data_IF_748620980158
#
_entry.id   IF_748620980158
#
_cell.length_a   1.000
_cell.length_b   1.000
_cell.length_c   1.000
_cell.angle_alpha   90.00
_cell.angle_beta   90.00
_cell.angle_gamma   90.00
#
_symmetry.space_group_name_H-M   'P 1'
#
loop_
_entity.id
_entity.type
_entity.pdbx_description
1 polymer ?
#
# COMPACT_ATOMS: atom_id res chain seq x y z
N UNK A 1 -22.72 -8.36 -51.28
CA UNK A 1 -22.70 -7.95 -50.06
C UNK A 1 -21.41 -7.53 -49.75
N UNK A 2 -20.75 -6.16 -49.75
CA UNK A 2 -19.08 -6.33 -49.42
C UNK A 2 -19.22 -5.08 -48.72
N UNK A 3 -19.07 -5.58 -47.36
CA UNK A 3 -19.13 -4.85 -45.91
C UNK A 3 -17.78 -3.92 -45.92
N UNK A 4 -17.88 -2.62 -46.43
CA UNK A 4 -16.79 -1.79 -45.84
C UNK A 4 -15.99 -2.12 -45.26
N UNK A 5 -14.41 -2.12 -45.05
CA UNK A 5 -13.84 -2.61 -43.46
C UNK A 5 -14.20 -1.26 -42.75
N UNK A 6 -14.60 -1.27 -41.92
CA UNK A 6 -14.62 0.07 -40.62
C UNK A 6 -12.93 0.84 -40.26
N UNK A 7 -13.29 1.08 -40.92
CA UNK A 7 -11.98 2.63 -40.72
C UNK A 7 -11.72 2.57 -38.95
N UNK A 8 -10.99 1.88 -37.93
CA UNK A 8 -10.81 1.99 -36.75
C UNK A 8 -9.84 3.24 -37.11
N UNK A 9 -9.97 4.50 -36.50
CA UNK A 9 -9.05 5.57 -36.76
C UNK A 9 -7.72 4.87 -35.85
N UNK A 10 -6.87 4.66 -36.51
CA UNK A 10 -5.81 4.15 -35.39
C UNK A 10 -5.21 5.21 -35.08
N UNK A 11 -5.69 5.68 -33.65
CA UNK A 11 -5.59 7.09 -32.99
C UNK A 11 -3.78 7.10 -32.93
N UNK A 12 -3.23 8.29 -33.16
CA UNK A 12 -1.79 8.53 -33.08
C UNK A 12 -1.30 9.00 -31.83
N UNK A 13 -0.42 7.89 -31.12
CA UNK A 13 -0.19 7.78 -30.17
C UNK A 13 1.31 8.74 -30.13
N UNK A 14 1.10 10.18 -29.13
CA UNK A 14 2.06 10.87 -29.05
C UNK A 14 3.07 10.45 -28.10
N UNK A 15 4.21 11.31 -28.18
CA UNK A 15 5.25 10.81 -27.19
C UNK A 15 4.46 11.36 -25.62
N UNK A 16 3.76 12.04 -25.36
CA UNK A 16 3.05 12.50 -24.22
C UNK A 16 2.36 11.50 -23.68
N UNK A 17 1.44 11.09 -24.60
CA UNK A 17 0.76 9.64 -24.29
C UNK A 17 1.52 8.37 -23.72
N UNK A 18 2.92 8.38 -24.13
CA UNK A 18 3.04 7.40 -23.70
C UNK A 18 4.04 7.64 -22.51
N UNK A 19 4.01 8.92 -21.91
CA UNK A 19 4.76 9.42 -20.65
C UNK A 19 3.55 8.91 -19.83
N UNK A 20 2.35 9.21 -19.77
CA UNK A 20 1.18 9.03 -19.36
C UNK A 20 0.83 7.29 -19.35
N UNK A 21 1.40 6.84 -20.33
CA UNK A 21 1.07 5.32 -20.08
C UNK A 21 1.76 5.11 -19.11
N UNK A 22 3.27 5.38 -19.49
CA UNK A 22 4.24 4.71 -18.44
C UNK A 22 4.37 4.96 -17.26
N UNK A 23 3.91 6.29 -17.01
CA UNK A 23 3.53 6.94 -15.58
C UNK A 23 2.52 6.14 -15.17
N UNK A 24 1.11 6.08 -15.40
CA UNK A 24 0.06 4.78 -15.14
C UNK A 24 0.98 3.75 -14.49
N UNK A 25 1.57 2.91 -15.14
CA UNK A 25 2.10 1.61 -15.07
C UNK A 25 3.08 2.24 -13.75
N UNK A 26 3.74 3.08 -13.53
CA UNK A 26 4.41 3.35 -12.36
C UNK A 26 3.86 3.32 -11.19
N UNK A 27 2.62 4.56 -11.13
CA UNK A 27 1.83 4.39 -10.19
C UNK A 27 0.86 2.93 -9.63
N UNK A 28 0.49 2.40 -10.57
CA UNK A 28 0.15 0.80 -10.14
C UNK A 28 0.96 0.05 -9.70
N UNK A 29 2.36 -0.38 -10.46
CA UNK A 29 3.16 -0.90 -8.90
C UNK A 29 3.33 -0.59 -8.03
N UNK A 30 3.99 0.65 -7.89
CA UNK A 30 3.79 1.39 -6.73
C UNK A 30 2.50 1.23 -5.81
N UNK A 31 1.18 1.16 -6.02
CA UNK A 31 -0.11 1.28 -5.61
C UNK A 31 0.13 -0.17 -4.91
N UNK A 32 0.19 -1.25 -5.56
CA UNK A 32 0.61 -2.63 -4.82
C UNK A 32 1.56 -2.80 -3.58
N UNK A 33 2.55 -2.27 -4.14
CA UNK A 33 3.64 -2.45 -3.43
C UNK A 33 2.85 -1.81 -1.41
N UNK A 34 2.47 -0.42 -1.87
CA UNK A 34 1.43 -0.02 -0.71
C UNK A 34 0.67 -0.70 0.12
N UNK A 35 -0.45 -1.70 -1.12
CA UNK A 35 -1.37 -2.31 -0.25
C UNK A 35 -0.77 -3.54 0.39
N UNK A 36 0.63 -4.22 -0.07
CA UNK A 36 1.86 -5.07 0.81
C UNK A 36 1.76 -4.54 2.25
N UNK A 37 2.69 -3.16 2.08
CA UNK A 37 2.84 -2.29 2.82
C UNK A 37 2.08 -2.13 4.15
N UNK A 38 0.92 -1.48 3.63
CA UNK A 38 -0.35 -1.35 4.42
C UNK A 38 -0.64 -2.81 5.24
N UNK A 39 -0.96 -3.31 4.50
CA UNK A 39 -1.22 -4.97 4.75
C UNK A 39 -0.47 -5.56 5.98
N UNK A 40 1.15 -5.69 5.68
CA UNK A 40 1.98 -5.89 6.63
C UNK A 40 2.03 -4.93 8.46
N UNK A 41 2.18 -3.57 7.88
CA UNK A 41 1.97 -2.76 9.03
C UNK A 41 0.55 -3.04 9.98
N UNK A 42 -1.15 -3.49 9.57
CA UNK A 42 -1.59 -4.03 10.18
C UNK A 42 -1.82 -5.01 11.30
N UNK A 43 -1.08 -6.21 10.15
CA UNK A 43 -0.76 -7.26 10.53
C UNK A 43 0.35 -7.69 12.21
N UNK A 44 1.19 -6.34 11.93
CA UNK A 44 2.37 -5.60 13.22
C UNK A 44 1.60 -5.58 13.93
N UNK A 45 0.32 -4.57 14.12
CA UNK A 45 -0.47 -3.47 14.90
C UNK A 45 -1.28 -4.91 15.46
N UNK A 46 -1.69 -6.18 15.13
CA UNK A 46 -2.64 -6.57 15.57
C UNK A 46 -1.74 -7.65 16.33
N UNK A 47 -0.53 -8.10 16.00
CA UNK A 47 0.17 -8.81 16.55
C UNK A 47 1.04 -8.11 18.02
N UNK A 48 1.02 -6.32 18.00
CA UNK A 48 1.55 -5.79 19.23
C UNK A 48 0.28 -6.01 20.11
N UNK A 49 -0.99 -5.68 19.74
CA UNK A 49 -2.00 -5.34 20.39
C UNK A 49 -2.53 -7.06 21.51
N UNK A 50 -1.74 -8.50 20.48
CA UNK A 50 -2.14 -9.56 21.21
C UNK A 50 -1.19 -9.39 22.42
N UNK A 51 0.30 -9.12 21.76
CA UNK A 51 1.11 -8.96 22.92
C UNK A 51 0.97 -8.19 23.99
N UNK A 52 0.35 -6.98 24.00
CA UNK A 52 -0.02 -5.91 25.20
C UNK A 52 -1.40 -6.42 25.32
N UNK A 53 -2.13 -7.65 25.39
CA UNK A 53 -2.99 -8.07 26.09
C UNK A 53 -2.69 -9.23 26.28
N UNK A 54 -1.24 -10.23 26.40
CA UNK A 54 -1.19 -11.28 27.08
C UNK A 54 -0.29 -11.01 27.83
N UNK A 55 0.61 -10.09 27.84
CA UNK A 55 1.52 -9.14 28.75
C UNK A 55 0.39 -8.42 30.20
N UNK A 56 -0.56 -8.32 29.83
CA UNK A 56 -1.72 -8.21 30.96
C UNK A 56 -1.40 -8.73 31.73
N UNK A 57 -1.93 -9.81 30.76
CA UNK A 57 -2.15 -11.65 31.97
C UNK A 57 -1.31 -12.43 32.51
N UNK A 58 -0.30 -11.62 32.18
CA UNK A 58 1.16 -12.42 33.30
C UNK A 58 1.59 -11.83 34.73
N UNK A 59 1.69 -12.99 35.31
CA UNK A 59 1.83 -12.77 36.81
C UNK A 59 3.27 -12.61 37.10
N UNK A 60 4.40 -12.36 35.76
CA UNK A 60 5.51 -12.18 36.07
C UNK A 60 5.91 -10.65 35.78
N UNK A 61 6.62 -10.53 36.61
CA UNK A 61 6.99 -8.97 36.72
C UNK A 61 8.34 -8.74 35.91
N UNK A 62 9.18 -9.72 35.56
CA UNK A 62 10.67 -9.77 34.43
C UNK A 62 9.83 -11.11 32.73
N UNK A 63 9.64 -10.34 32.03
CA UNK A 63 9.68 -10.91 31.06
C UNK A 63 10.45 -10.98 29.95
N UNK A 64 10.60 -12.17 28.92
CA UNK A 64 11.72 -12.04 27.44
C UNK A 64 11.25 -11.23 26.46
N UNK A 65 11.27 -10.40 26.42
CA UNK A 65 11.42 -9.23 24.98
C UNK A 65 12.73 -9.83 23.85
N UNK A 66 11.93 -10.00 22.38
CA UNK A 66 12.80 -10.37 21.60
C UNK A 66 13.27 -8.65 20.85
N UNK A 67 14.53 -9.17 20.53
CA UNK A 67 15.16 -8.07 19.89
C UNK A 67 16.02 -9.00 18.63
N UNK A 68 15.82 -8.69 17.77
CA UNK A 68 16.66 -9.26 16.22
C UNK A 68 16.34 -11.16 16.70
N UNK A 69 17.65 -11.32 16.50
CA UNK A 69 17.19 -12.98 17.11
C UNK A 69 17.66 -13.54 18.10
N UNK A 70 17.39 -12.52 19.25
CA UNK A 70 17.71 -12.50 20.95
C UNK A 70 16.73 -12.39 21.57
N UNK A 71 16.76 -12.96 22.92
CA UNK A 71 15.51 -12.48 24.12
C UNK A 71 16.27 -12.09 25.30
N UNK A 72 15.94 -10.84 25.57
CA UNK A 72 16.49 -10.18 26.54
C UNK A 72 15.24 -9.87 27.65
N UNK A 73 16.01 -10.39 29.07
CA UNK A 73 15.25 -10.54 30.45
C UNK A 73 14.92 -8.66 30.68
N UNK A 74 13.63 -8.69 30.47
CA UNK A 74 13.35 -6.95 30.62
C UNK A 74 11.64 -6.95 32.01
N UNK A 75 12.17 -5.74 32.44
CA UNK A 75 10.44 -5.59 33.28
C UNK A 75 9.66 -5.62 32.81
N UNK A 76 8.46 -6.10 33.30
CA UNK A 76 6.95 -5.69 32.51
C UNK A 76 6.72 -4.24 32.37
N UNK A 77 6.60 -3.41 33.11
CA UNK A 77 6.71 -2.21 32.67
C UNK A 77 7.16 -1.09 31.43
N UNK A 78 8.61 -1.89 31.50
CA UNK A 78 9.30 -1.36 30.46
C UNK A 78 9.07 -1.89 29.28
N UNK A 79 8.63 -3.23 29.02
CA UNK A 79 8.03 -4.14 28.13
C UNK A 79 6.62 -3.63 27.64
N UNK A 80 5.76 -2.54 28.44
CA UNK A 80 4.65 -2.32 28.23
C UNK A 80 4.68 -0.92 27.32
N UNK A 81 5.54 -0.25 27.72
CA UNK A 81 6.20 1.23 27.36
C UNK A 81 7.03 0.98 25.83
N UNK A 82 7.62 -0.25 25.50
CA UNK A 82 7.78 -0.22 24.63
C UNK A 82 6.79 -1.02 23.26
N UNK A 83 6.07 -1.40 23.33
CA UNK A 83 4.73 -1.89 23.13
C UNK A 83 4.16 -1.00 21.94
N UNK A 84 3.61 -0.42 23.50
CA UNK A 84 2.51 1.14 22.89
C UNK A 84 3.86 1.95 22.21
N UNK A 85 4.86 2.77 22.21
CA UNK A 85 5.49 3.34 21.43
C UNK A 85 5.98 2.45 20.03
N UNK A 86 5.80 1.17 19.93
CA UNK A 86 5.98 0.46 19.02
C UNK A 86 4.55 0.63 18.17
N UNK A 87 3.26 0.63 18.56
CA UNK A 87 2.38 0.40 18.11
C UNK A 87 2.03 2.43 17.43
N UNK A 88 2.04 2.96 18.58
CA UNK A 88 2.18 4.64 18.06
C UNK A 88 3.33 4.84 16.78
N UNK A 89 4.49 4.03 16.39
CA UNK A 89 5.11 4.24 15.43
C UNK A 89 4.52 4.07 14.20
N UNK A 90 4.24 2.35 14.43
CA UNK A 90 3.42 1.58 13.22
C UNK A 90 1.98 2.44 12.80
N UNK A 91 1.31 3.03 13.89
CA UNK A 91 -0.08 3.43 13.57
C UNK A 91 0.17 4.82 12.43
N UNK A 92 1.44 5.71 13.13
CA UNK A 92 2.09 7.15 12.39
C UNK A 92 2.45 6.29 11.02
N UNK A 93 2.86 5.09 11.03
CA UNK A 93 3.64 5.09 9.21
C UNK A 93 2.24 4.03 8.33
N UNK A 94 1.12 3.72 9.05
CA UNK A 94 -0.30 3.78 8.50
C UNK A 94 -0.65 4.19 8.10
N UNK A 95 -0.78 5.70 8.64
CA UNK A 95 -1.45 7.08 8.62
C UNK A 95 -0.95 7.34 7.20
N UNK A 96 0.66 7.15 7.20
CA UNK A 96 1.39 8.25 5.94
C UNK A 96 1.44 7.11 4.61
N UNK A 97 1.28 5.57 5.34
CA UNK A 97 1.18 4.94 3.45
C UNK A 97 -0.35 4.77 3.20
N UNK A 98 -1.17 5.18 3.89
CA UNK A 98 -2.89 5.50 3.61
C UNK A 98 -2.85 6.46 2.60
N UNK A 99 -2.11 8.07 3.28
CA UNK A 99 -2.30 9.11 2.16
C UNK A 99 -1.51 8.93 0.83
N UNK A 100 -0.16 8.50 1.12
CA UNK A 100 0.50 7.98 -0.02
C UNK A 100 -0.25 7.39 -1.37
N UNK A 101 -1.35 6.19 -0.85
CA UNK A 101 -2.44 5.38 -1.38
C UNK A 101 -3.09 6.29 -2.04
N UNK A 102 -3.95 7.19 -1.60
CA UNK A 102 -5.30 8.05 -1.85
C UNK A 102 -4.43 9.13 -2.76
N UNK A 103 -3.28 9.27 -2.45
CA UNK A 103 -2.64 10.01 -3.49
C UNK A 103 -2.20 9.67 -4.90
N UNK A 104 -1.76 8.53 -4.71
CA UNK A 104 -1.55 7.37 -5.89
C UNK A 104 -2.87 7.38 -6.53
N UNK A 105 -3.96 7.04 -5.90
CA UNK A 105 -5.59 6.73 -6.19
C UNK A 105 -5.71 7.99 -7.19
N UNK A 106 -5.80 9.09 -6.49
CA UNK A 106 -6.53 10.32 -7.57
C UNK A 106 -5.55 10.86 -8.56
N UNK A 107 -3.99 10.48 -8.59
CA UNK A 107 -3.50 10.34 -9.50
C UNK A 107 -3.38 9.67 -10.95
N UNK A 108 -3.60 8.10 -11.01
CA UNK A 108 -4.37 7.51 -11.55
C UNK A 108 -5.49 7.65 -12.01
N UNK A 109 -6.53 8.38 -11.28
CA UNK A 109 -7.81 8.59 -11.50
C UNK A 109 -7.97 9.56 -12.99
N UNK A 110 -7.20 10.77 -12.62
CA UNK A 110 -6.65 11.72 -13.67
C UNK A 110 -6.22 11.23 -14.73
N UNK A 111 -5.04 10.19 -14.74
CA UNK A 111 -4.43 9.77 -15.61
C UNK A 111 -5.68 9.08 -16.40
N UNK A 112 -6.37 7.93 -15.67
CA UNK A 112 -7.51 7.38 -16.43
C UNK A 112 -8.38 8.21 -17.50
N UNK A 113 -8.60 9.05 -16.98
CA UNK A 113 -9.52 10.35 -17.82
C UNK A 113 -9.35 10.64 -19.02
N UNK A 114 -7.72 10.84 -19.02
CA UNK A 114 -7.00 11.57 -19.87
C UNK A 114 -6.68 10.66 -21.04
N UNK A 115 -6.20 9.26 -20.85
CA UNK A 115 -5.74 8.23 -21.46
C UNK A 115 -6.77 7.44 -22.26
N UNK A 116 -8.28 7.72 -21.39
CA UNK A 116 -9.50 7.04 -21.94
C UNK A 116 -10.26 8.12 -22.81
N UNK A 117 -10.11 9.02 -22.24
CA UNK A 117 -10.70 10.48 -23.27
C UNK A 117 -10.12 10.18 -24.51
N UNK A 118 -9.00 9.68 -24.62
CA UNK A 118 -8.23 9.93 -26.34
C UNK A 118 -7.94 8.70 -26.90
N UNK A 119 -8.29 7.77 -26.41
CA UNK A 119 -7.55 6.16 -26.83
C UNK A 119 -8.98 4.84 -26.94
N UNK A 120 -10.27 5.71 -25.65
CA UNK A 120 -11.70 4.70 -25.91
C UNK A 120 -11.40 3.36 -25.77
N UNK A 121 -11.46 2.42 -25.98
CA UNK A 121 -11.83 1.30 -26.20
C UNK A 121 -10.64 0.70 -26.78
N UNK A 122 -9.39 1.56 -27.47
CA UNK A 122 -8.29 1.23 -27.79
C UNK A 122 -7.32 0.90 -26.59
N UNK A 123 -7.83 1.32 -25.42
CA UNK A 123 -6.69 1.73 -24.50
C UNK A 123 -7.48 0.03 -23.17
N UNK A 124 -6.45 -0.43 -22.33
CA UNK A 124 -6.64 -1.06 -21.38
C UNK A 124 -6.23 -0.76 -20.01
N UNK A 125 -6.46 0.24 -18.95
CA UNK A 125 -5.78 0.35 -17.87
C UNK A 125 -6.51 -0.18 -16.68
N UNK A 126 -7.80 -1.15 -16.70
CA UNK A 126 -8.11 -1.76 -15.53
C UNK A 126 -6.93 -2.93 -15.54
N UNK A 127 -6.79 -2.90 -13.98
CA UNK A 127 -6.20 -4.62 -13.80
C UNK A 127 -7.23 -5.56 -13.78
N UNK A 128 -6.83 -6.98 -14.00
CA UNK A 128 -7.68 -8.36 -13.82
C UNK A 128 -7.00 -8.67 -11.56
#
# INVERSE_FOLDING_TARGET
MQQAGASGSEVEVTWEDQQNINKFGRLNNRLHELEDEIKIAKETNESLEDASNELILTDEDIVRFQIGEVFAHIPKDEVEIRIEQMKEVTEKNLEKLTEEKESILSQMAELKKILYGKFNDSINLEED
#
